data_IF_143107852645
#
_entry.id   IF_143107852645
#
_cell.length_a   1.000
_cell.length_b   1.000
_cell.length_c   1.000
_cell.angle_alpha   90.00
_cell.angle_beta   90.00
_cell.angle_gamma   90.00
#
_symmetry.space_group_name_H-M   'P 1'
#
loop_
_entity.id
_entity.type
_entity.pdbx_description
1 polymer ?
#
# COMPACT_ATOMS: atom_id res chain seq x y z
N UNK A 1 1.95 -4.77 -1.35
CA UNK A 1 2.81 -4.20 -0.18
C UNK A 1 3.02 -2.91 -0.08
N UNK A 2 4.08 -2.28 -0.77
CA UNK A 2 5.02 -1.50 -0.79
C UNK A 2 4.33 0.01 -1.17
N UNK A 3 3.23 -0.68 -2.25
CA UNK A 3 2.31 0.08 -3.06
C UNK A 3 1.43 0.99 -2.02
N UNK A 4 0.92 -0.04 -0.91
CA UNK A 4 -0.22 0.14 -0.31
C UNK A 4 0.52 1.35 1.09
N UNK A 5 1.77 0.83 1.29
CA UNK A 5 2.48 1.72 2.47
C UNK A 5 2.43 3.04 1.84
N UNK A 6 3.07 3.67 0.84
CA UNK A 6 3.62 4.56 -0.16
C UNK A 6 2.25 5.47 -0.06
N UNK A 7 0.97 4.94 -0.61
CA UNK A 7 -0.21 5.40 -1.24
C UNK A 7 -0.64 5.70 0.37
N UNK A 8 -0.52 5.14 1.60
CA UNK A 8 -1.27 5.39 3.09
C UNK A 8 -0.51 6.63 3.58
N UNK A 9 1.02 6.63 3.44
CA UNK A 9 1.61 8.10 3.23
C UNK A 9 1.61 9.42 2.47
N UNK A 10 1.54 9.34 1.22
CA UNK A 10 1.21 10.47 0.25
C UNK A 10 -0.30 10.85 1.13
N UNK A 11 -1.00 10.03 0.85
CA UNK A 11 -2.48 10.46 1.21
C UNK A 11 -2.63 11.10 2.44
N UNK A 12 -1.32 10.72 3.56
CA UNK A 12 -1.87 11.56 5.00
C UNK A 12 -2.68 10.71 5.64
N UNK A 13 -2.84 9.78 5.44
CA UNK A 13 -4.17 8.50 6.23
C UNK A 13 -3.86 8.03 7.60
N UNK A 14 -2.68 8.51 8.27
CA UNK A 14 -1.92 8.22 9.27
C UNK A 14 -1.86 9.22 10.34
N UNK A 15 -2.09 9.38 11.46
CA UNK A 15 -1.93 10.49 12.51
C UNK A 15 -1.60 12.15 12.74
N UNK A 16 -3.36 12.21 11.26
CA UNK A 16 -3.09 13.70 10.84
C UNK A 16 -2.22 14.14 9.78
N UNK A 17 -1.75 13.41 9.21
CA UNK A 17 -0.43 13.17 8.33
C UNK A 17 0.82 13.76 8.87
N UNK A 18 1.01 13.07 10.04
CA UNK A 18 2.09 13.69 10.55
C UNK A 18 3.04 12.26 10.50
N UNK A 19 3.10 11.05 10.38
CA UNK A 19 3.50 9.74 10.45
C UNK A 19 4.25 9.66 9.51
N UNK A 20 5.70 9.64 9.78
CA UNK A 20 6.39 9.50 8.69
C UNK A 20 6.52 8.29 7.71
N UNK A 21 7.29 8.08 6.87
CA UNK A 21 7.31 6.48 5.49
C UNK A 21 7.82 5.66 6.51
N UNK A 22 9.03 5.85 7.46
CA UNK A 22 10.09 5.14 8.28
C UNK A 22 8.91 4.21 9.20
N UNK A 23 8.39 5.01 10.10
CA UNK A 23 7.15 4.71 10.90
C UNK A 23 6.00 3.99 10.18
N UNK A 24 5.53 4.12 9.03
CA UNK A 24 4.39 3.53 8.70
C UNK A 24 4.78 2.24 7.89
N UNK A 25 6.22 2.34 7.61
CA UNK A 25 6.69 0.91 6.77
C UNK A 25 7.07 -0.17 8.68
N UNK A 26 7.71 0.50 9.35
CA UNK A 26 7.62 -0.48 10.71
C UNK A 26 6.67 -0.64 11.47
N UNK A 27 4.89 0.05 11.23
CA UNK A 27 4.18 -0.69 12.01
C UNK A 27 3.04 -1.61 10.52
N UNK A 28 3.72 -1.88 9.61
CA UNK A 28 3.44 -2.47 8.73
C UNK A 28 4.20 -4.02 8.78
N UNK A 29 5.34 -4.17 9.18
CA UNK A 29 6.60 -5.16 9.63
C UNK A 29 5.82 -5.75 11.11
N UNK A 30 5.28 -4.69 11.89
CA UNK A 30 4.82 -5.81 12.96
C UNK A 30 3.74 -6.09 13.17
N UNK A 31 2.68 -4.95 12.20
CA UNK A 31 1.41 -5.81 11.98
C UNK A 31 1.01 -7.18 11.38
N UNK A 32 2.14 -6.99 10.38
CA UNK A 32 1.83 -8.85 8.88
C UNK A 32 2.75 -9.30 10.11
N UNK A 33 3.70 -9.41 11.10
CA UNK A 33 4.72 -9.93 11.09
C UNK A 33 6.04 -10.47 10.34
N UNK A 34 6.00 -9.40 9.05
CA UNK A 34 7.50 -9.32 8.28
C UNK A 34 8.59 -8.34 8.01
N UNK A 35 9.30 -8.47 7.57
CA UNK A 35 10.42 -7.29 7.24
C UNK A 35 10.28 -7.09 6.16
N UNK A 36 10.48 -5.65 5.89
CA UNK A 36 10.40 -5.15 4.58
C UNK A 36 11.46 -4.03 4.81
N UNK A 37 12.53 -5.26 4.00
CA UNK A 37 14.23 -4.14 3.72
C UNK A 37 13.58 -3.44 2.56
N UNK A 38 14.62 -2.24 2.19
CA UNK A 38 15.10 -1.92 0.92
C UNK A 38 13.52 -1.25 0.21
N UNK A 39 12.75 -0.59 1.17
CA UNK A 39 10.96 -0.15 0.55
C UNK A 39 11.34 1.32 -0.29
N UNK A 40 12.71 1.59 -0.55
CA UNK A 40 13.18 3.08 -1.51
C UNK A 40 13.17 2.14 -2.98
N UNK A 41 14.06 1.06 -2.38
CA UNK A 41 14.48 0.35 -3.83
C UNK A 41 13.19 -0.19 -4.45
N UNK A 42 11.89 -0.86 -3.57
CA UNK A 42 11.18 -1.51 -4.08
C UNK A 42 10.27 -0.22 -4.31
N UNK A 43 10.22 0.94 -4.33
CA UNK A 43 9.64 2.34 -4.83
C UNK A 43 10.03 2.07 -6.43
N UNK A 44 11.74 2.45 -6.73
CA UNK A 44 11.81 2.58 -7.84
C UNK A 44 11.54 1.48 -8.79
N UNK A 45 11.51 -0.32 -8.39
CA UNK A 45 10.65 -0.75 -8.80
C UNK A 45 9.55 -0.90 -9.67
N UNK A 46 8.83 -0.36 -8.59
CA UNK A 46 7.31 0.30 -8.69
C UNK A 46 7.16 1.08 -9.50
N UNK A 47 8.00 2.42 -10.12
CA UNK A 47 7.78 3.29 -11.04
C UNK A 47 8.22 3.02 -11.92
N UNK A 48 8.77 2.19 -12.13
CA UNK A 48 9.75 1.17 -13.53
C UNK A 48 8.58 0.24 -14.17
N UNK A 49 7.49 -0.24 -13.73
CA UNK A 49 6.82 -1.36 -14.39
C UNK A 49 5.76 -1.07 -15.28
N UNK A 50 5.94 -1.61 -17.01
CA UNK A 50 5.41 -1.14 -18.12
C UNK A 50 4.15 -1.17 -17.83
N UNK A 51 3.47 -2.63 -17.01
CA UNK A 51 1.85 -3.44 -17.00
C UNK A 51 1.45 -3.05 -15.90
N UNK A 52 1.65 -1.54 -15.26
CA UNK A 52 1.09 -1.07 -14.13
C UNK A 52 1.72 -0.90 -12.96
N UNK A 53 1.88 0.63 -12.35
CA UNK A 53 2.82 0.54 -11.19
C UNK A 53 1.80 0.23 -9.80
N UNK A 54 0.55 0.43 -9.70
CA UNK A 54 -0.10 -0.22 -8.44
C UNK A 54 -1.02 -1.40 -8.55
N UNK A 55 -0.54 -2.46 -9.53
CA UNK A 55 -1.13 -3.48 -9.25
C UNK A 55 -1.53 -3.97 -8.17
N UNK A 56 -1.02 -4.04 -6.83
CA UNK A 56 -1.47 -4.30 -5.73
C UNK A 56 -2.67 -3.91 -5.01
N UNK A 57 -2.81 -2.26 -4.69
CA UNK A 57 -3.38 -1.18 -4.49
C UNK A 57 -5.26 -1.29 -5.56
N UNK A 58 -4.77 -1.56 -6.76
CA UNK A 58 -5.88 -2.19 -8.09
C UNK A 58 -6.76 -3.51 -7.58
N UNK A 59 -5.96 -3.91 -7.33
CA UNK A 59 -6.38 -5.78 -7.05
C UNK A 59 -7.16 -5.28 -5.60
N UNK A 60 -6.68 -4.55 -4.15
CA UNK A 60 -7.57 -4.24 -2.97
C UNK A 60 -8.85 -3.98 -3.68
N UNK A 61 -9.09 -2.79 -4.39
CA UNK A 61 -9.92 -1.68 -4.83
C UNK A 61 -11.15 -3.15 -5.49
N UNK A 62 -10.40 -3.41 -6.90
CA UNK A 62 -11.65 -4.15 -7.42
C UNK A 62 -11.87 -5.34 -7.08
N UNK A 63 -11.09 -5.93 -5.88
CA UNK A 63 -12.12 -7.18 -4.64
C UNK A 63 -12.66 -6.37 -3.93
N UNK A 64 -12.61 -4.97 -3.37
CA UNK A 64 -14.17 -4.50 -2.58
C UNK A 64 -15.12 -4.03 -3.17
N UNK A 65 -14.70 -3.59 -4.14
CA UNK A 65 -15.79 -3.29 -4.68
C UNK A 65 -16.57 -4.36 -5.63
N UNK A 66 -15.96 -5.62 -5.70
CA UNK A 66 -16.94 -6.80 -6.32
C UNK A 66 -17.80 -7.54 -5.19
N UNK A 67 -16.92 -7.16 -3.99
CA UNK A 67 -17.77 -7.94 -2.83
C UNK A 67 -19.00 -7.01 -2.11
N UNK A 68 -18.74 -5.69 -2.25
CA UNK A 68 -19.33 -4.78 -2.30
C UNK A 68 -20.88 -4.89 -3.31
N UNK A 69 -20.30 -5.20 -4.84
CA UNK A 69 -21.71 -5.50 -5.67
C UNK A 69 -22.72 -6.59 -5.41
N UNK A 70 -21.63 -7.61 -4.71
CA UNK A 70 -22.16 -9.28 -4.88
C UNK A 70 -23.46 -9.31 -3.19
N UNK A 71 -23.26 -8.12 -2.63
CA UNK A 71 -24.04 -7.93 -1.67
C UNK A 71 -25.33 -6.99 -1.68
N UNK A 72 -24.95 -6.10 -2.92
CA UNK A 72 -26.19 -4.74 -2.97
C UNK A 72 -26.86 -5.79 -4.32
N UNK A 73 -27.16 -6.46 -4.77
CA UNK A 73 -27.41 -7.79 -5.35
C UNK A 73 -28.27 -8.91 -4.43
#
# INVERSE_FOLDING_TARGET
MVELIYALHYTKSFNNGEMTLKETVKHFEQFFGVKIDNFSHSFLRIRERMKGRTVFVSKLQNTLESKIKEKDQ
#
